data_IF_433878013388
#
_entry.id   IF_433878013388
#
_cell.length_a   1.000
_cell.length_b   1.000
_cell.length_c   1.000
_cell.angle_alpha   90.00
_cell.angle_beta   90.00
_cell.angle_gamma   90.00
#
_symmetry.space_group_name_H-M   'P 1'
#
loop_
_entity.id
_entity.type
_entity.pdbx_description
1 polymer ?
#
# COMPACT_ATOMS: atom_id res chain seq x y z
N UNK A 1 -19.09 -6.27 -2.87
CA UNK A 1 -18.75 -7.53 -2.36
C UNK A 1 -17.39 -7.21 -1.20
N UNK A 2 -18.14 -7.94 -0.22
CA UNK A 2 -16.95 -8.10 1.24
C UNK A 2 -15.67 -7.68 0.76
N UNK A 3 -14.94 -7.19 1.47
CA UNK A 3 -13.38 -7.20 1.17
C UNK A 3 -12.64 -7.14 2.41
N UNK A 4 -12.00 -8.56 2.66
CA UNK A 4 -11.06 -8.88 3.91
C UNK A 4 -10.09 -8.42 3.86
N UNK A 5 -9.30 -7.70 4.90
CA UNK A 5 -7.97 -7.71 5.56
C UNK A 5 -7.69 -8.72 6.17
N UNK A 6 -6.81 -10.07 5.81
CA UNK A 6 -5.87 -10.93 6.60
C UNK A 6 -4.70 -10.18 6.79
N UNK A 7 -4.15 -10.63 7.87
CA UNK A 7 -2.39 -11.01 8.31
C UNK A 7 -2.27 -11.96 7.75
N UNK A 8 -0.64 -11.74 7.30
CA UNK A 8 -0.24 -12.90 6.68
C UNK A 8 0.76 -13.54 7.16
N UNK A 9 0.44 -14.63 7.42
CA UNK A 9 1.05 -15.67 8.73
C UNK A 9 2.52 -16.03 7.92
N UNK A 10 3.60 -16.79 8.68
CA UNK A 10 4.61 -17.03 7.84
C UNK A 10 4.41 -17.95 6.87
N UNK A 11 3.56 -19.10 7.11
CA UNK A 11 3.26 -20.08 6.47
C UNK A 11 3.00 -19.61 5.11
N UNK A 12 3.02 -18.35 4.12
CA UNK A 12 2.40 -18.19 3.40
C UNK A 12 3.15 -16.82 2.95
N UNK A 13 4.33 -16.55 3.46
CA UNK A 13 4.60 -15.50 2.98
C UNK A 13 5.49 -16.27 1.33
N UNK A 14 5.59 -17.51 1.19
CA UNK A 14 6.40 -17.22 -0.16
C UNK A 14 5.10 -17.13 -1.07
N UNK A 15 3.76 -17.51 -1.24
CA UNK A 15 2.53 -16.87 -1.67
C UNK A 15 2.51 -15.26 -1.74
N UNK A 16 2.90 -14.54 -0.62
CA UNK A 16 3.36 -13.36 -1.05
C UNK A 16 4.55 -13.16 -1.63
N UNK A 17 5.36 -13.58 -1.82
CA UNK A 17 6.78 -13.37 -2.27
C UNK A 17 6.40 -13.59 -4.09
N UNK A 18 5.98 -14.23 -4.20
CA UNK A 18 5.47 -14.34 -5.33
C UNK A 18 4.83 -13.27 -5.90
N UNK A 19 3.73 -12.99 -5.28
CA UNK A 19 2.87 -11.43 -5.84
C UNK A 19 3.83 -10.37 -5.74
N UNK A 20 4.90 -10.25 -4.38
CA UNK A 20 5.63 -8.97 -4.24
C UNK A 20 6.42 -9.25 -5.84
N UNK A 21 6.95 -10.30 -5.90
CA UNK A 21 8.12 -10.32 -7.45
C UNK A 21 7.09 -9.81 -8.53
N UNK A 22 5.81 -9.90 -8.91
CA UNK A 22 5.08 -9.39 -9.83
C UNK A 22 5.13 -7.78 -9.61
N UNK A 23 4.63 -7.54 -8.41
CA UNK A 23 4.55 -5.80 -8.06
C UNK A 23 5.44 -5.03 -8.63
N UNK A 24 7.02 -5.95 -8.18
CA UNK A 24 7.89 -4.93 -8.10
C UNK A 24 8.31 -4.77 -9.73
N UNK A 25 8.12 -5.92 -10.68
CA UNK A 25 8.60 -5.92 -11.96
C UNK A 25 7.62 -4.95 -12.86
N UNK A 26 6.10 -4.64 -12.06
CA UNK A 26 5.26 -3.64 -12.99
C UNK A 26 5.99 -2.43 -12.54
N UNK A 27 6.39 -2.32 -11.39
CA UNK A 27 6.92 -0.32 -10.97
C UNK A 27 8.22 -0.24 -11.73
N UNK A 28 8.82 -1.35 -12.10
CA UNK A 28 10.21 -1.05 -12.78
C UNK A 28 10.37 -0.51 -13.86
N UNK A 29 8.68 -0.27 -14.41
CA UNK A 29 9.03 0.49 -15.55
C UNK A 29 8.67 2.01 -15.27
N UNK A 30 8.74 2.09 -14.44
CA UNK A 30 8.38 3.96 -13.92
C UNK A 30 9.71 4.51 -12.93
N UNK A 31 11.16 3.05 -12.85
CA UNK A 31 11.83 3.45 -12.02
C UNK A 31 12.94 2.61 -11.39
N UNK A 32 14.11 2.52 -11.04
CA UNK A 32 14.37 1.79 -10.58
C UNK A 32 14.08 1.01 -9.24
N UNK A 33 13.77 -0.33 -9.14
CA UNK A 33 13.34 -0.79 -7.91
C UNK A 33 14.25 -1.71 -7.44
N UNK A 34 14.02 -2.28 -6.11
CA UNK A 34 14.81 -3.41 -5.23
C UNK A 34 14.14 -4.28 -5.71
N UNK A 35 14.74 -5.44 -6.55
CA UNK A 35 13.54 -6.47 -6.72
C UNK A 35 14.24 -7.69 -6.01
N UNK A 36 14.52 -7.34 -4.95
CA UNK A 36 14.96 -8.62 -4.45
C UNK A 36 14.41 -8.25 -2.83
N UNK A 37 14.11 -6.83 -2.50
CA UNK A 37 13.13 -6.56 -1.77
C UNK A 37 13.79 -6.82 -0.09
N UNK A 38 15.20 -5.97 0.41
CA UNK A 38 15.81 -7.04 1.16
C UNK A 38 14.86 -6.61 2.70
N UNK A 39 14.26 -5.68 2.72
CA UNK A 39 13.27 -5.61 4.30
C UNK A 39 12.07 -6.53 4.18
N UNK A 40 11.83 -7.77 3.20
CA UNK A 40 10.90 -8.33 3.04
C UNK A 40 10.54 -9.45 4.57
N UNK A 41 11.35 -10.30 4.91
CA UNK A 41 11.61 -10.86 6.13
C UNK A 41 11.30 -10.32 7.34
N UNK A 42 11.75 -8.96 7.49
CA UNK A 42 11.18 -7.76 8.86
C UNK A 42 9.46 -7.46 8.79
N UNK A 43 8.91 -8.01 7.99
CA UNK A 43 7.37 -7.86 8.25
C UNK A 43 6.62 -9.24 9.05
N UNK A 44 7.49 -10.00 9.45
CA UNK A 44 7.25 -11.23 10.52
C UNK A 44 8.62 -11.38 11.55
N UNK A 45 9.15 -10.39 11.96
CA UNK A 45 9.89 -10.31 12.69
C UNK A 45 9.99 -9.03 13.55
N UNK A 46 9.66 -7.35 12.46
CA UNK A 46 10.03 -6.45 13.36
C UNK A 46 8.36 -6.01 13.76
N UNK A 47 8.17 -5.16 14.76
CA UNK A 47 7.10 -4.86 15.67
C UNK A 47 6.15 -3.92 14.99
N UNK A 48 6.51 -3.14 14.05
CA UNK A 48 6.76 -2.00 13.42
C UNK A 48 6.38 -2.31 11.54
N UNK A 49 5.88 -3.55 11.54
CA UNK A 49 6.07 -4.13 9.94
C UNK A 49 4.53 -4.93 9.85
N UNK A 50 4.07 -4.76 8.94
CA UNK A 50 2.55 -5.64 8.77
C UNK A 50 2.08 -5.89 7.66
N UNK A 51 2.40 -7.11 6.95
CA UNK A 51 2.11 -7.40 5.82
C UNK A 51 0.15 -7.91 5.66
N UNK A 52 -0.60 -7.64 4.73
CA UNK A 52 -1.94 -8.17 4.70
C UNK A 52 -2.53 -8.89 3.24
N UNK A 53 -2.95 -9.83 3.44
CA UNK A 53 -3.67 -10.22 2.20
C UNK A 53 -4.94 -9.26 1.96
N UNK A 54 -5.47 -9.42 0.84
CA UNK A 54 -6.38 -8.42 0.68
C UNK A 54 -7.45 -9.36 -0.20
N UNK A 55 -8.51 -9.81 0.22
CA UNK A 55 -9.37 -11.15 0.26
C UNK A 55 -10.79 -10.76 -0.20
N UNK A 56 -11.14 -11.22 -1.23
CA UNK A 56 -12.70 -11.61 -1.79
C UNK A 56 -13.30 -12.30 -1.97
N UNK A 57 -14.31 -12.78 -2.23
CA UNK A 57 -15.46 -13.84 -2.05
C UNK A 57 -14.39 -14.58 -3.54
N UNK A 58 -13.79 -14.08 -4.29
CA UNK A 58 -12.79 -15.06 -5.09
C UNK A 58 -11.24 -15.22 -4.88
N UNK A 59 -10.71 -14.96 -3.95
CA UNK A 59 -9.84 -15.22 -3.38
C UNK A 59 -9.11 -14.05 -3.15
N UNK A 60 -7.70 -14.21 -3.14
CA UNK A 60 -6.71 -13.07 -2.40
C UNK A 60 -6.31 -12.88 -3.58
N UNK A 61 -6.87 -10.88 -3.74
CA UNK A 61 -7.03 -9.90 -5.02
C UNK A 61 -5.73 -8.92 -4.77
N UNK A 62 -5.06 -9.40 -3.75
CA UNK A 62 -3.57 -8.71 -3.78
C UNK A 62 -3.15 -8.04 -1.74
N UNK A 63 -2.15 -7.58 -2.19
CA UNK A 63 -1.92 -6.94 -0.63
C UNK A 63 -1.39 -6.11 -0.12
N UNK A 64 -1.63 -5.29 0.73
CA UNK A 64 -0.59 -4.09 1.44
C UNK A 64 0.34 -4.89 2.37
N UNK A 65 1.41 -4.07 2.48
CA UNK A 65 2.51 -4.08 3.35
C UNK A 65 3.16 -2.67 4.18
N UNK A 66 2.77 -2.40 5.32
CA UNK A 66 2.30 -1.49 5.86
C UNK A 66 3.70 -1.03 7.22
N UNK A 67 4.61 0.17 7.35
CA UNK A 67 5.10 0.15 8.48
C UNK A 67 5.47 1.35 9.43
N UNK A 68 5.71 1.76 9.49
CA UNK A 68 6.18 3.27 10.32
C UNK A 68 7.46 4.17 9.55
N UNK A 69 7.99 3.48 8.50
CA UNK A 69 8.73 4.93 8.24
C UNK A 69 8.22 5.52 7.29
N UNK A 70 8.32 6.90 7.79
CA UNK A 70 7.82 7.79 6.99
C UNK A 70 8.39 8.62 5.67
N UNK A 71 8.08 8.54 4.75
CA UNK A 71 8.45 9.17 3.28
C UNK A 71 8.81 10.20 3.24
N UNK A 72 8.01 11.53 3.63
CA UNK A 72 8.29 12.91 3.52
C UNK A 72 10.04 12.85 5.15
N UNK A 73 9.99 12.27 5.93
CA UNK A 73 10.88 12.49 6.95
C UNK A 73 10.12 12.88 8.00
N UNK A 74 8.83 13.84 7.84
CA UNK A 74 7.74 14.42 8.75
C UNK A 74 7.32 13.63 10.12
N UNK A 75 7.67 12.30 10.10
CA UNK A 75 6.81 11.64 11.08
C UNK A 75 5.47 11.06 10.49
N UNK A 76 5.54 9.74 10.29
CA UNK A 76 3.96 9.28 10.47
C UNK A 76 3.72 8.25 11.62
N UNK A 77 2.34 7.77 11.83
CA UNK A 77 1.84 6.95 12.82
C UNK A 77 1.88 5.36 11.71
N UNK A 78 2.02 5.79 10.42
CA UNK A 78 1.54 4.34 9.21
C UNK A 78 2.45 4.86 8.25
N UNK A 79 3.16 3.98 7.44
CA UNK A 79 2.89 4.54 6.00
C UNK A 79 2.80 2.96 5.27
N UNK A 80 1.85 3.17 3.70
CA UNK A 80 1.72 2.11 3.11
C UNK A 80 2.92 2.02 2.09
N UNK A 81 3.74 0.98 2.29
CA UNK A 81 5.27 0.57 1.88
C UNK A 81 4.63 0.20 0.54
N UNK A 82 4.23 -0.80 0.46
CA UNK A 82 3.97 -1.54 -0.81
C UNK A 82 2.06 -1.88 -1.04
N UNK A 83 1.44 -1.76 -2.19
CA UNK A 83 0.06 -1.85 -2.04
C UNK A 83 0.36 -2.40 -3.90
N UNK A 84 -0.62 -3.77 -3.74
CA UNK A 84 -1.14 -4.34 -4.72
C UNK A 84 -2.00 -5.00 -5.06
N UNK A 85 -2.64 -4.96 -6.31
CA UNK A 85 -3.71 -5.44 -7.01
C UNK A 85 -3.04 -6.26 -7.80
N UNK A 86 -4.15 -7.74 -8.01
CA UNK A 86 -4.14 -8.43 -9.04
C UNK A 86 -4.61 -7.93 -10.57
N UNK A 87 -4.23 -7.94 -11.72
CA UNK A 87 -5.38 -7.29 -12.55
C UNK A 87 -6.59 -7.84 -13.18
N UNK A 88 -7.15 -9.01 -12.48
CA UNK A 88 -8.03 -9.36 -12.81
C UNK A 88 -9.12 -8.88 -11.71
N UNK A 89 -8.41 -8.25 -10.61
CA UNK A 89 -9.32 -7.14 -9.13
C UNK A 89 -9.27 -5.98 -9.50
N UNK A 90 -9.03 -5.36 -10.68
CA UNK A 90 -8.47 -3.95 -10.74
C UNK A 90 -9.49 -3.29 -11.41
N UNK A 91 -9.94 -2.21 -10.88
CA UNK A 91 -11.33 -1.52 -12.02
C UNK A 91 -12.90 -1.60 -11.55
N UNK A 92 -12.87 -2.03 -10.61
CA UNK A 92 -14.03 -2.37 -9.93
C UNK A 92 -14.14 -1.72 -8.08
N UNK A 93 -13.54 -0.96 -7.72
CA UNK A 93 -13.53 -0.55 -6.49
C UNK A 93 -12.52 -1.14 -5.31
N UNK A 94 -12.60 -1.80 -5.84
CA UNK A 94 -11.68 -3.32 -5.01
C UNK A 94 -10.46 -2.26 -4.05
N UNK A 95 -9.77 -1.93 -4.86
CA UNK A 95 -8.64 -0.74 -3.98
C UNK A 95 -8.74 0.13 -3.25
N UNK A 96 -9.92 0.57 -3.58
CA UNK A 96 -10.47 2.05 -2.80
C UNK A 96 -11.03 1.26 -1.00
N UNK A 97 -11.74 -0.10 -1.59
CA UNK A 97 -12.66 -0.43 -0.56
C UNK A 97 -11.84 -0.94 0.58
N UNK A 98 -10.60 -1.69 -0.01
CA UNK A 98 -9.45 -2.22 0.76
C UNK A 98 -9.36 -1.49 1.48
N UNK A 99 -8.18 -0.17 1.07
CA UNK A 99 -7.86 1.07 2.04
C UNK A 99 -8.77 1.12 2.53
N UNK A 100 -10.18 1.90 2.57
CA UNK A 100 -11.09 1.96 3.56
C UNK A 100 -11.05 1.20 4.81
N UNK A 101 -10.63 -0.02 4.71
CA UNK A 101 -10.64 -0.92 5.54
C UNK A 101 -9.35 -0.77 6.31
N UNK A 102 -8.38 -0.63 5.72
CA UNK A 102 -7.05 -0.73 6.08
C UNK A 102 -6.87 0.90 6.80
N UNK A 103 -7.52 1.90 6.81
CA UNK A 103 -7.03 3.13 7.76
C UNK A 103 -8.31 2.79 8.25
N UNK A 104 -9.42 2.24 8.63
CA UNK A 104 -10.20 2.31 9.60
C UNK A 104 -9.71 1.45 10.64
N UNK A 105 -9.11 0.35 10.03
CA UNK A 105 -8.21 -0.32 11.25
C UNK A 105 -6.87 0.18 12.40
N UNK A 106 -6.39 1.36 11.44
CA UNK A 106 -5.28 1.84 11.77
C UNK A 106 -5.39 3.44 11.70
N UNK A 107 -6.24 4.16 13.04
CA UNK A 107 -6.23 5.57 12.66
C UNK A 107 -4.86 6.26 12.91
N UNK A 108 -4.61 7.20 12.40
CA UNK A 108 -3.40 8.09 12.62
C UNK A 108 -2.85 9.05 11.61
N UNK A 109 -1.99 9.43 11.64
CA UNK A 109 -1.21 10.44 10.07
C UNK A 109 -0.84 9.17 9.84
N UNK A 110 -0.75 9.22 7.98
CA UNK A 110 -0.93 8.18 7.48
C UNK A 110 0.36 8.90 6.16
N UNK A 111 1.13 8.45 5.37
CA UNK A 111 2.15 8.70 4.61
C UNK A 111 2.40 7.51 3.33
N UNK A 112 1.85 7.69 1.93
CA UNK A 112 2.30 6.78 1.24
C UNK A 112 3.43 7.61 0.04
N UNK A 113 4.16 6.88 -0.99
CA UNK A 113 4.91 7.41 -1.90
C UNK A 113 4.31 6.71 -3.15
N UNK A 114 4.63 7.68 -4.20
CA UNK A 114 4.60 7.03 -5.82
C UNK A 114 5.47 7.64 -6.85
N UNK A 115 5.81 6.88 -7.30
CA UNK A 115 7.12 7.16 -8.47
C UNK A 115 6.43 8.27 -9.08
N UNK A 116 7.51 9.13 -8.97
CA UNK A 116 7.01 10.64 -9.95
C UNK A 116 6.46 10.10 -11.44
N UNK A 117 7.17 9.08 -11.73
CA UNK A 117 6.21 8.56 -13.58
C UNK A 117 5.20 7.48 -13.97
N UNK A 118 4.59 7.01 -12.17
CA UNK A 118 3.62 6.59 -12.23
C UNK A 118 2.43 6.95 -12.00
N UNK A 119 1.99 7.26 -12.97
CA UNK A 119 1.03 8.03 -13.50
C UNK A 119 -0.58 7.07 -13.37
N UNK A 120 -0.86 6.31 -13.67
CA UNK A 120 -1.53 5.27 -13.28
C UNK A 120 -2.26 5.29 -11.45
N UNK A 121 -0.92 5.36 -10.97
CA UNK A 121 -1.04 5.12 -9.16
C UNK A 121 -1.15 6.86 -8.77
N UNK A 122 -0.57 7.50 -9.63
CA UNK A 122 -1.10 8.96 -8.91
C UNK A 122 -2.52 9.56 -9.17
N UNK A 123 -2.92 8.43 -10.29
CA UNK A 123 -4.39 8.76 -10.59
C UNK A 123 -5.08 8.08 -9.25
N UNK A 124 -4.63 6.99 -9.54
CA UNK A 124 -5.87 6.20 -8.37
C UNK A 124 -5.89 6.74 -7.06
N UNK A 125 -4.54 7.17 -6.67
CA UNK A 125 -4.53 7.76 -4.86
C UNK A 125 -5.40 8.80 -4.86
N UNK A 126 -5.37 9.86 -6.10
CA UNK A 126 -5.86 11.32 -5.75
C UNK A 126 -7.28 10.97 -5.86
N UNK A 127 -7.68 10.23 -6.36
CA UNK A 127 -9.27 9.92 -6.30
C UNK A 127 -9.85 9.30 -5.06
N UNK A 128 -9.06 8.05 -5.21
CA UNK A 128 -9.13 7.37 -3.80
C UNK A 128 -9.07 8.17 -2.62
N UNK A 129 -8.56 9.08 -2.19
CA UNK A 129 -7.97 9.88 -1.00
C UNK A 129 -8.96 10.99 -0.94
N UNK A 130 -9.68 11.44 -1.78
CA UNK A 130 -10.81 12.25 -2.15
C UNK A 130 -11.67 11.75 -2.13
N UNK A 131 -11.96 10.26 -2.14
CA UNK A 131 -13.47 9.63 -2.16
C UNK A 131 -13.11 9.24 -0.71
N UNK A 132 -12.53 8.98 -0.21
CA UNK A 132 -12.19 8.88 1.41
C UNK A 132 -12.61 9.72 2.53
N UNK A 133 -12.30 11.19 2.33
CA UNK A 133 -12.93 12.02 2.97
C UNK A 133 -11.78 12.06 3.87
N UNK A 134 -9.87 11.93 3.73
CA UNK A 134 -9.66 11.62 4.60
C UNK A 134 -9.53 13.26 5.02
N UNK A 135 -10.12 14.36 4.60
CA UNK A 135 -9.67 15.62 5.07
C UNK A 135 -8.50 16.20 4.36
N UNK A 136 -7.72 16.85 4.37
CA UNK A 136 -6.91 17.88 3.91
C UNK A 136 -5.66 16.65 3.71
N UNK A 137 -5.44 16.53 2.48
CA UNK A 137 -3.97 15.90 2.15
C UNK A 137 -3.25 16.87 1.41
N UNK A 138 -1.72 16.68 1.93
CA UNK A 138 -0.85 17.46 1.90
C UNK A 138 0.16 16.33 1.18
N UNK A 139 0.75 17.24 -0.18
CA UNK A 139 1.22 16.70 -1.08
C UNK A 139 2.73 17.04 -1.24
N UNK A 140 4.00 16.44 -1.06
CA UNK A 140 5.13 16.71 -1.49
C UNK A 140 6.07 16.26 -2.63
N UNK A 141 6.32 16.57 -2.88
CA UNK A 141 7.21 16.62 -4.00
C UNK A 141 8.46 16.51 -4.18
N UNK A 142 9.07 15.38 -4.51
CA UNK A 142 10.77 15.44 -4.35
C UNK A 142 10.89 14.52 -6.02
N UNK A 143 12.21 14.89 -6.34
CA UNK A 143 12.75 14.66 -7.41
C UNK A 143 12.21 13.38 -8.08
N UNK A 144 11.84 11.83 -7.59
CA UNK A 144 11.81 11.28 -8.41
C UNK A 144 10.61 10.70 -7.40
N UNK A 145 9.70 10.95 -6.71
CA UNK A 145 8.62 10.55 -6.14
C UNK A 145 7.72 11.74 -5.65
N UNK A 146 6.37 11.62 -5.59
CA UNK A 146 5.62 12.44 -4.40
C UNK A 146 4.87 11.45 -3.46
N UNK A 147 5.26 12.25 -2.35
CA UNK A 147 4.24 11.76 -1.24
C UNK A 147 3.09 12.36 -0.74
N UNK A 148 1.84 11.73 -0.45
CA UNK A 148 0.57 12.02 -0.15
C UNK A 148 0.97 12.19 1.32
N UNK A 149 0.19 12.45 2.38
CA UNK A 149 0.34 12.99 4.07
C UNK A 149 -1.04 13.13 4.66
N UNK A 150 -1.46 12.60 5.27
CA UNK A 150 -3.15 12.50 5.47
C UNK A 150 -3.32 11.81 6.96
N UNK A 151 -4.26 12.01 7.45
CA UNK A 151 -4.98 11.67 8.59
C UNK A 151 -5.91 10.89 8.14
N UNK A 152 -6.25 9.51 9.40
CA UNK A 152 -7.11 8.61 8.96
C UNK A 152 -7.59 8.52 10.51
N UNK A 153 -9.02 9.11 10.66
CA UNK A 153 -9.46 9.26 12.06
C UNK A 153 -10.15 8.08 12.80
N UNK A 154 -10.26 8.05 13.99
CA UNK A 154 -11.08 6.82 14.32
C UNK A 154 -12.54 6.83 13.97
#
# INVERSE_FOLDING_TARGET
MPIKLRSVDAAEKARLRGMLSAYLQELNQYGDVDLNYCFFDSYWTDRDRWAYFIETEDGVAGFFLVNTWSPSGKGADFALAECYLLPAFRGTGNGKNAFSRLLQSRPGVWELSVMSRNLPAKAFWQRTLATLCVGEVERIEFEDRLVYRFSAKP
#
